data_IF_800864684883
#
_entry.id   IF_800864684883
#
_cell.length_a   1.000
_cell.length_b   1.000
_cell.length_c   1.000
_cell.angle_alpha   90.00
_cell.angle_beta   90.00
_cell.angle_gamma   90.00
#
_symmetry.space_group_name_H-M   'P 1'
#
loop_
_entity.id
_entity.type
_entity.pdbx_description
1 polymer ?
#
# COMPACT_ATOMS: atom_id res chain seq x y z
N UNK A 1 1.48 -33.34 7.66
CA UNK A 1 -0.07 -31.72 7.94
C UNK A 1 0.54 -31.01 6.90
N UNK A 2 -0.61 -30.49 5.28
CA UNK A 2 -0.46 -29.73 4.53
C UNK A 2 -0.56 -28.17 5.38
N UNK A 3 -0.17 -27.27 5.41
CA UNK A 3 -0.25 -25.66 5.94
C UNK A 3 -1.11 -24.66 5.36
N UNK A 4 -2.50 -25.17 5.78
CA UNK A 4 -3.44 -23.88 4.97
C UNK A 4 -3.33 -22.72 5.49
N UNK A 5 -3.37 -21.50 4.88
CA UNK A 5 -3.22 -20.34 5.14
C UNK A 5 -4.61 -19.33 4.83
N UNK A 6 -5.59 -18.82 5.81
CA UNK A 6 -6.20 -17.79 5.24
C UNK A 6 -5.82 -16.44 5.19
N UNK A 7 -6.19 -15.88 3.87
CA UNK A 7 -6.00 -14.57 3.98
C UNK A 7 -7.21 -13.60 3.83
N UNK A 8 -6.93 -12.85 4.60
CA UNK A 8 -8.15 -11.52 5.01
C UNK A 8 -8.16 -10.18 4.38
N UNK A 9 -8.60 -10.26 3.21
CA UNK A 9 -8.40 -8.74 2.51
C UNK A 9 -9.95 -8.47 1.61
N UNK A 10 -10.83 -7.64 2.09
CA UNK A 10 -12.24 -7.32 1.81
C UNK A 10 -12.42 -6.52 0.98
N UNK A 11 -11.61 -5.61 0.33
CA UNK A 11 -11.86 -4.66 -1.02
C UNK A 11 -10.67 -4.85 -1.55
N UNK A 12 -10.48 -5.59 -2.83
CA UNK A 12 -10.14 -6.17 -3.85
C UNK A 12 -9.41 -4.12 -4.47
N UNK A 13 -9.16 -2.93 -3.84
CA UNK A 13 -9.34 -2.35 -4.72
C UNK A 13 -7.94 -2.10 -5.59
N UNK A 14 -7.88 -0.81 -6.76
CA UNK A 14 -6.44 -1.33 -7.13
C UNK A 14 -5.55 -0.46 -6.46
N UNK A 15 -4.01 -0.32 -6.16
CA UNK A 15 -3.16 0.19 -5.72
C UNK A 15 -1.96 -0.65 -4.88
N UNK A 16 -0.88 -0.11 -4.35
CA UNK A 16 -0.21 -0.60 -4.34
C UNK A 16 -0.36 -2.01 -2.84
N UNK A 17 -0.81 -1.80 -1.98
CA UNK A 17 -1.38 -3.02 -1.10
C UNK A 17 -1.79 -4.07 -1.73
N UNK A 18 -3.06 -4.18 -2.70
CA UNK A 18 -3.01 -5.22 -4.09
C UNK A 18 -1.77 -6.24 -4.41
N UNK A 19 -1.03 -5.26 -5.06
CA UNK A 19 0.06 -5.56 -5.80
C UNK A 19 0.67 -6.34 -4.77
N UNK A 20 0.83 -6.66 -3.34
CA UNK A 20 1.84 -6.83 -2.36
C UNK A 20 1.13 -7.86 -2.33
N UNK A 21 -0.51 -7.76 -2.13
CA UNK A 21 -0.62 -9.38 -1.48
C UNK A 21 -0.84 -9.98 -3.18
N UNK A 22 -1.19 -10.12 -3.98
CA UNK A 22 -1.01 -10.81 -5.30
C UNK A 22 0.49 -11.38 -5.60
N UNK A 23 1.22 -10.79 -5.32
CA UNK A 23 2.92 -11.26 -4.94
C UNK A 23 2.95 -12.48 -3.98
N UNK A 24 2.57 -11.67 -2.82
CA UNK A 24 2.45 -12.61 -1.53
C UNK A 24 2.17 -14.27 -1.54
N UNK A 25 0.60 -14.04 -2.04
CA UNK A 25 -0.03 -14.97 -2.78
C UNK A 25 0.38 -15.83 -3.83
N UNK A 26 0.71 -15.28 -4.57
CA UNK A 26 1.67 -16.21 -6.05
C UNK A 26 2.55 -17.00 -5.54
N UNK A 27 3.61 -16.43 -4.98
CA UNK A 27 4.89 -16.56 -3.98
C UNK A 27 4.57 -18.07 -3.28
N UNK A 28 3.41 -17.83 -2.19
CA UNK A 28 3.13 -19.06 -1.23
C UNK A 28 2.60 -20.47 -1.85
N UNK A 29 1.97 -20.14 -2.97
CA UNK A 29 1.74 -20.42 -4.07
C UNK A 29 2.28 -21.68 -4.83
N UNK A 30 3.59 -21.39 -4.51
CA UNK A 30 4.65 -21.96 -5.56
C UNK A 30 5.06 -22.80 -4.60
N UNK A 31 5.21 -22.44 -3.38
CA UNK A 31 5.89 -23.04 -2.24
C UNK A 31 4.97 -24.31 -1.64
N UNK A 32 3.70 -24.67 -2.19
CA UNK A 32 2.61 -25.91 -1.92
C UNK A 32 1.92 -25.32 -1.12
N UNK A 33 1.61 -24.22 -0.53
CA UNK A 33 1.17 -23.57 0.77
C UNK A 33 -0.95 -23.49 -0.12
N UNK A 34 -1.44 -24.40 0.65
CA UNK A 34 -3.08 -24.11 0.48
C UNK A 34 -4.00 -22.61 0.91
N UNK A 35 -4.03 -21.75 0.02
CA UNK A 35 -4.27 -20.72 0.44
C UNK A 35 -5.87 -20.73 0.04
N UNK A 36 -7.30 -19.74 1.07
CA UNK A 36 -8.08 -19.36 0.83
C UNK A 36 -8.53 -17.41 1.16
N UNK A 37 -8.43 -16.97 0.12
CA UNK A 37 -8.83 -15.55 0.24
C UNK A 37 -10.18 -15.63 0.18
N UNK A 38 -10.25 -14.49 1.45
CA UNK A 38 -11.53 -13.58 1.87
C UNK A 38 -11.59 -12.32 1.27
N UNK A 39 -12.21 -12.06 0.23
CA UNK A 39 -12.38 -10.86 -0.30
C UNK A 39 -13.37 -10.69 -1.59
N UNK A 40 -14.42 -9.78 -1.40
CA UNK A 40 -15.92 -9.43 -1.98
C UNK A 40 -15.09 -9.42 -3.25
N UNK A 41 -14.15 -9.24 -4.13
CA UNK A 41 -14.19 -8.25 -5.18
C UNK A 41 -12.84 -8.71 -6.14
N UNK A 42 -12.11 -9.69 -5.21
CA UNK A 42 -10.98 -10.26 -5.93
C UNK A 42 -11.34 -11.56 -7.32
N UNK A 43 -10.70 -11.75 -8.21
CA UNK A 43 -10.84 -12.34 -9.28
C UNK A 43 -9.80 -13.61 -9.69
N UNK A 44 -9.43 -14.74 -9.90
CA UNK A 44 -8.62 -15.71 -10.37
C UNK A 44 -7.96 -15.26 -10.97
N UNK A 45 -8.21 -14.23 -12.12
CA UNK A 45 -7.34 -13.61 -13.27
C UNK A 45 -6.04 -12.99 -13.14
N UNK A 46 -6.11 -12.34 -11.54
CA UNK A 46 -5.01 -11.64 -10.45
C UNK A 46 -4.05 -12.59 -10.32
N UNK A 47 -4.34 -13.88 -10.48
CA UNK A 47 -3.02 -15.10 -9.69
C UNK A 47 -3.07 -15.77 -10.48
N UNK A 48 -1.73 -15.90 -10.23
CA UNK A 48 -1.44 -17.73 -10.86
C UNK A 48 -2.32 -18.74 -10.69
N UNK A 49 -2.43 -19.65 -11.73
CA UNK A 49 -3.40 -20.63 -12.02
C UNK A 49 -2.85 -22.00 -11.26
N UNK A 50 -3.85 -21.70 -10.30
CA UNK A 50 -3.70 -22.89 -8.82
C UNK A 50 -4.74 -23.67 -8.30
N UNK A 51 -4.64 -24.80 -8.22
CA UNK A 51 -6.03 -25.82 -7.85
C UNK A 51 -5.55 -25.17 -5.89
N UNK A 52 -4.51 -25.06 -5.34
CA UNK A 52 -4.31 -24.19 -4.48
C UNK A 52 -4.74 -23.43 -3.62
N UNK A 53 -5.79 -22.37 -4.58
CA UNK A 53 -6.04 -21.02 -4.30
C UNK A 53 -7.45 -21.20 -4.46
N UNK A 54 -8.17 -20.87 -3.16
CA UNK A 54 -9.53 -20.66 -3.28
C UNK A 54 -10.06 -19.09 -2.77
N UNK A 55 -11.02 -18.53 -3.37
CA UNK A 55 -11.29 -17.30 -3.43
C UNK A 55 -12.50 -17.35 -2.96
N UNK A 56 -12.87 -16.88 -1.67
CA UNK A 56 -14.25 -16.92 -1.37
C UNK A 56 -14.81 -15.52 -0.89
N UNK A 57 -15.76 -15.30 -2.00
CA UNK A 57 -16.04 -13.85 -2.01
C UNK A 57 -17.17 -13.45 -2.89
N UNK A 58 -18.13 -12.32 -3.04
CA UNK A 58 -19.02 -12.29 -4.03
C UNK A 58 -18.72 -11.45 -4.86
N UNK A 59 -18.80 -11.82 -6.61
CA UNK A 59 -18.83 -11.22 -7.30
C UNK A 59 -19.17 -9.84 -7.37
N UNK A 60 -19.54 -9.19 -6.54
CA UNK A 60 -20.15 -7.68 -6.08
C UNK A 60 -19.59 -6.55 -6.68
N UNK A 61 -19.84 -5.47 -7.66
CA UNK A 61 -19.65 -4.81 -8.02
C UNK A 61 -19.47 -3.04 -7.49
N UNK A 62 -19.19 -2.75 -7.23
CA UNK A 62 -19.61 -0.59 -7.23
C UNK A 62 -20.54 -1.12 -5.87
N UNK A 63 -20.09 -1.61 -4.45
CA UNK A 63 -20.75 -1.12 -3.38
C UNK A 63 -19.45 -0.23 -2.88
N UNK A 64 -19.92 0.41 -1.38
CA UNK A 64 -19.06 0.82 -0.59
C UNK A 64 -17.73 -0.23 -0.08
N UNK A 65 -16.91 0.38 0.49
CA UNK A 65 -15.91 -0.30 1.35
C UNK A 65 -15.94 -0.98 2.79
N UNK A 66 -17.51 -0.20 3.26
CA UNK A 66 -17.82 -0.82 4.88
C UNK A 66 -18.96 -1.71 3.83
N UNK A 67 -19.48 -2.42 3.17
CA UNK A 67 -20.54 -3.02 2.49
C UNK A 67 -19.38 -4.36 2.25
N UNK A 68 -17.72 -4.08 1.72
CA UNK A 68 -16.89 -5.10 1.37
C UNK A 68 -16.74 -5.81 2.50
N UNK A 69 -16.36 -4.96 3.84
CA UNK A 69 -16.12 -5.43 4.82
C UNK A 69 -16.93 -6.23 5.47
N UNK A 70 -18.22 -5.94 5.47
CA UNK A 70 -19.13 -6.74 6.00
C UNK A 70 -19.27 -7.94 5.45
N UNK A 71 -19.79 -7.98 4.10
CA UNK A 71 -20.01 -9.66 3.80
C UNK A 71 -19.22 -10.16 3.95
N UNK A 72 -17.48 -9.74 4.09
CA UNK A 72 -16.42 -10.75 3.72
C UNK A 72 -15.94 -10.79 5.29
N UNK A 73 -16.70 -10.30 6.25
CA UNK A 73 -16.29 -10.88 7.45
C UNK A 73 -17.75 -11.84 8.05
N UNK A 74 -18.52 -11.97 7.99
CA UNK A 74 -19.39 -12.65 7.33
C UNK A 74 -19.45 -13.62 7.20
N UNK A 75 -18.51 -14.08 5.91
CA UNK A 75 -18.01 -14.62 5.00
C UNK A 75 -17.11 -15.89 5.70
N UNK A 76 -16.11 -15.46 6.63
CA UNK A 76 -15.12 -15.58 7.58
C UNK A 76 -15.79 -16.32 8.06
N UNK A 77 -16.53 -15.08 9.26
CA UNK A 77 -17.40 -16.24 10.08
C UNK A 77 -18.15 -17.80 10.03
N UNK A 78 -19.01 -17.62 8.74
CA UNK A 78 -19.21 -18.79 8.31
C UNK A 78 -18.72 -19.94 8.20
N UNK A 79 -17.17 -19.55 7.58
CA UNK A 79 -16.34 -20.59 7.23
C UNK A 79 -15.95 -20.98 8.44
N UNK A 80 -15.32 -20.08 9.79
CA UNK A 80 -15.06 -20.38 11.27
C UNK A 80 -15.44 -21.39 11.69
N UNK A 81 -16.99 -21.19 11.66
CA UNK A 81 -18.16 -21.83 12.09
C UNK A 81 -18.14 -23.81 12.06
N UNK A 82 -18.12 -23.75 10.49
CA UNK A 82 -17.96 -25.24 9.86
C UNK A 82 -16.31 -25.68 10.28
N UNK A 83 -15.42 -25.05 10.63
CA UNK A 83 -14.07 -25.60 10.36
C UNK A 83 -13.17 -25.37 11.39
N UNK A 84 -13.40 -26.61 12.21
CA UNK A 84 -12.57 -26.20 13.30
C UNK A 84 -10.71 -26.60 13.09
N UNK A 85 -10.27 -26.92 11.89
CA UNK A 85 -8.88 -26.88 12.03
C UNK A 85 -8.19 -26.26 12.54
N UNK A 86 -6.99 -26.52 12.26
CA UNK A 86 -5.69 -25.61 12.89
C UNK A 86 -5.26 -24.75 11.90
N UNK A 87 -5.63 -23.57 11.47
CA UNK A 87 -5.74 -22.43 10.45
C UNK A 87 -5.38 -20.67 10.96
N UNK A 88 -4.29 -20.38 10.51
CA UNK A 88 -3.51 -18.88 10.57
C UNK A 88 -3.94 -18.29 9.59
N UNK A 89 -4.80 -16.86 10.06
CA UNK A 89 -5.52 -15.90 9.79
C UNK A 89 -4.20 -15.00 9.40
N UNK A 90 -3.99 -14.20 8.05
CA UNK A 90 -3.24 -13.42 7.51
C UNK A 90 -3.99 -12.33 6.85
N UNK A 91 -4.44 -11.29 7.72
CA UNK A 91 -4.87 -9.93 7.57
C UNK A 91 -4.31 -8.98 6.91
N UNK A 92 -4.44 -8.49 5.91
CA UNK A 92 -3.87 -7.24 4.70
C UNK A 92 -4.64 -5.95 5.10
N UNK A 93 -5.51 -6.32 5.16
CA UNK A 93 -6.93 -4.83 5.82
C UNK A 93 -7.82 -5.70 6.38
N UNK A 94 -8.02 -4.11 7.51
CA UNK A 94 -9.64 -4.01 8.25
C UNK A 94 -9.16 -5.55 9.15
N UNK A 95 -8.05 -5.02 9.93
CA UNK A 95 -7.79 -5.76 10.81
C UNK A 95 -8.68 -6.31 11.86
N UNK A 96 -9.29 -5.19 12.13
CA UNK A 96 -10.12 -5.60 13.77
C UNK A 96 -11.12 -7.20 13.80
N UNK A 97 -12.15 -7.27 12.51
CA UNK A 97 -13.36 -7.63 12.78
C UNK A 97 -12.39 -9.21 12.17
N UNK A 98 -11.40 -9.31 11.66
CA UNK A 98 -10.44 -10.34 11.53
C UNK A 98 -10.27 -10.87 12.63
N UNK A 99 -9.13 -10.02 14.10
CA UNK A 99 -8.51 -10.52 15.22
C UNK A 99 -10.06 -10.65 15.96
N UNK A 100 -11.35 -10.35 16.38
CA UNK A 100 -12.30 -10.60 16.77
C UNK A 100 -12.45 -12.18 16.23
N UNK A 101 -12.98 -12.11 15.42
CA UNK A 101 -13.11 -13.60 15.04
C UNK A 101 -11.96 -14.26 14.62
N UNK A 102 -10.99 -14.51 14.82
CA UNK A 102 -9.86 -15.14 15.54
C UNK A 102 -9.57 -15.69 16.85
N UNK A 103 -9.83 -14.81 17.37
CA UNK A 103 -9.99 -14.61 19.03
C UNK A 103 -11.06 -15.85 19.10
N UNK A 104 -12.22 -15.31 18.75
CA UNK A 104 -13.30 -16.03 19.20
C UNK A 104 -13.02 -17.73 18.67
N UNK A 105 -12.73 -17.83 17.81
CA UNK A 105 -12.00 -19.74 17.29
C UNK A 105 -10.74 -20.10 17.60
N UNK A 106 -10.30 -19.02 18.58
CA UNK A 106 -9.21 -19.72 18.71
C UNK A 106 -8.11 -19.96 17.84
N UNK A 107 -8.28 -19.02 16.76
CA UNK A 107 -7.11 -19.42 15.77
C UNK A 107 -5.65 -18.16 16.20
N UNK A 108 -4.86 -18.48 15.07
CA UNK A 108 -3.73 -17.67 15.20
C UNK A 108 -4.15 -16.63 14.08
N UNK A 109 -3.48 -15.39 14.65
CA UNK A 109 -4.14 -13.81 13.96
C UNK A 109 -2.23 -13.43 13.55
N UNK A 110 -2.55 -12.86 12.22
CA UNK A 110 -0.81 -12.12 11.69
C UNK A 110 -1.55 -11.05 11.49
N UNK A 111 -1.37 -9.70 11.45
CA UNK A 111 -1.57 -8.47 10.62
C UNK A 111 -0.80 -7.98 10.05
N UNK A 112 -0.51 -7.32 8.88
CA UNK A 112 0.52 -6.67 8.31
C UNK A 112 -0.38 -5.38 8.45
N UNK A 113 0.27 -4.41 9.17
CA UNK A 113 0.07 -3.13 9.34
C UNK A 113 0.82 -2.30 8.04
N UNK A 114 0.05 -1.27 7.35
CA UNK A 114 0.46 -0.89 6.18
C UNK A 114 0.91 0.67 6.06
N UNK A 115 0.50 1.32 7.02
CA UNK A 115 0.67 2.44 7.42
C UNK A 115 1.28 3.10 8.74
N UNK A 116 1.92 3.92 8.56
CA UNK A 116 2.71 4.94 9.86
C UNK A 116 1.16 5.45 10.67
N UNK A 117 1.32 4.96 12.11
CA UNK A 117 -0.21 5.04 12.54
C UNK A 117 -0.30 6.27 13.21
N UNK A 118 0.90 7.49 13.36
CA UNK A 118 0.65 8.66 14.48
C UNK A 118 0.08 9.48 13.20
N UNK A 119 1.09 9.58 12.03
CA UNK A 119 0.60 10.29 10.91
C UNK A 119 -0.23 9.98 10.30
N UNK A 120 -0.80 8.65 9.87
CA UNK A 120 -2.60 8.76 9.38
C UNK A 120 -3.38 9.27 10.37
N UNK A 121 -3.21 9.24 11.78
CA UNK A 121 -4.20 10.01 12.76
C UNK A 121 -3.81 11.48 12.91
N UNK A 122 -2.47 12.23 12.55
CA UNK A 122 -2.24 13.13 12.32
C UNK A 122 -2.67 14.08 11.27
N UNK A 123 -2.99 13.55 10.17
CA UNK A 123 -2.63 14.11 9.10
C UNK A 123 -4.31 13.57 8.59
N UNK A 124 -5.02 13.02 9.33
CA UNK A 124 -6.35 12.42 9.02
C UNK A 124 -7.45 14.18 8.59
N UNK A 125 -8.18 13.99 7.59
CA UNK A 125 -9.43 15.04 7.49
C UNK A 125 -10.37 14.89 8.62
N UNK A 126 -10.54 13.45 8.71
CA UNK A 126 -12.05 13.42 10.09
C UNK A 126 -11.00 13.12 11.11
N UNK A 127 -10.85 14.25 12.23
CA UNK A 127 -9.51 13.89 13.21
C UNK A 127 -10.62 13.04 14.18
N UNK A 128 -11.94 13.33 14.43
CA UNK A 128 -12.69 12.24 15.50
C UNK A 128 -12.80 10.74 15.40
N UNK A 129 -12.98 10.62 14.13
CA UNK A 129 -12.81 9.03 13.59
C UNK A 129 -11.52 8.28 13.49
N UNK A 130 -10.04 9.51 13.33
CA UNK A 130 -8.68 8.68 13.18
C UNK A 130 -8.74 8.32 14.86
N UNK A 131 -8.81 9.59 15.61
CA UNK A 131 -8.47 8.83 17.12
C UNK A 131 -9.26 7.60 17.33
N UNK A 132 -10.78 7.64 17.30
CA UNK A 132 -11.04 6.51 17.48
C UNK A 132 -10.71 5.17 16.62
N UNK A 133 -10.18 5.24 15.55
CA UNK A 133 -9.53 4.06 14.90
C UNK A 133 -8.12 3.80 15.42
N UNK A 134 -7.59 4.65 16.18
CA UNK A 134 -6.19 5.35 16.58
C UNK A 134 -6.49 4.15 18.58
N UNK A 135 -7.55 4.22 19.22
CA UNK A 135 -8.36 3.47 20.08
C UNK A 135 -8.38 2.37 20.13
N UNK A 136 -8.91 1.76 19.02
CA UNK A 136 -9.26 0.58 18.57
C UNK A 136 -8.24 -0.08 17.97
N UNK A 137 -7.14 0.41 17.31
CA UNK A 137 -5.83 -0.14 16.90
C UNK A 137 -5.12 -0.42 18.60
N UNK A 138 -4.54 0.32 19.11
CA UNK A 138 -3.94 0.67 20.41
C UNK A 138 -4.79 -1.09 21.79
N UNK A 139 -6.07 -1.14 21.27
CA UNK A 139 -6.97 -2.16 22.26
C UNK A 139 -6.69 -3.51 20.96
N UNK A 140 -7.28 -3.51 20.14
CA UNK A 140 -7.04 -5.15 19.47
C UNK A 140 -6.16 -5.77 18.65
N UNK A 141 -5.15 -4.65 18.76
CA UNK A 141 -3.86 -5.00 18.27
C UNK A 141 -3.40 -5.24 18.88
N UNK A 142 -2.80 -5.74 20.64
CA UNK A 142 -2.47 -6.37 21.49
C UNK A 142 -2.62 -7.58 21.37
N UNK A 143 -4.19 -7.69 20.55
CA UNK A 143 -4.79 -9.34 20.70
C UNK A 143 -4.43 -10.04 19.58
N UNK A 144 -3.50 -9.30 18.63
CA UNK A 144 -2.83 -10.48 17.51
C UNK A 144 -1.86 -10.80 17.98
N UNK A 145 -1.24 -12.18 17.27
CA UNK A 145 -0.22 -12.97 17.91
C UNK A 145 1.17 -12.67 17.32
N UNK A 146 1.07 -11.81 15.88
CA UNK A 146 2.41 -11.04 15.70
C UNK A 146 1.29 -9.76 14.57
N UNK A 147 2.31 -9.23 14.53
CA UNK A 147 2.18 -7.79 13.79
C UNK A 147 3.21 -7.73 12.60
N UNK A 148 3.20 -7.82 11.21
CA UNK A 148 3.90 -6.91 10.33
C UNK A 148 4.26 -5.46 9.84
N UNK A 149 5.05 -5.26 10.58
CA UNK A 149 5.08 -3.51 10.36
C UNK A 149 6.22 -4.01 8.64
N UNK A 150 5.73 -2.85 7.90
CA UNK A 150 6.91 -2.51 6.63
C UNK A 150 7.94 -1.72 6.36
N UNK A 151 8.10 -0.82 7.78
CA UNK A 151 8.97 -0.09 7.48
C UNK A 151 9.30 0.03 9.21
N UNK A 152 10.84 0.73 9.39
CA UNK A 152 11.22 1.13 10.75
C UNK A 152 10.23 1.78 11.47
N UNK A 153 10.12 2.76 10.92
CA UNK A 153 9.30 4.27 12.01
C UNK A 153 8.07 3.44 12.28
N UNK A 154 7.62 2.76 10.77
CA UNK A 154 5.71 1.68 11.26
C UNK A 154 6.24 0.77 12.05
N UNK A 155 7.10 0.22 12.26
CA UNK A 155 8.02 -0.47 13.29
C UNK A 155 7.88 0.25 14.71
N UNK A 156 8.66 0.99 15.20
CA UNK A 156 8.46 2.32 16.34
C UNK A 156 7.27 2.50 16.52
N UNK A 157 6.81 2.89 15.87
CA UNK A 157 5.01 3.12 15.93
C UNK A 157 4.42 2.37 16.60
N UNK A 158 4.25 1.39 16.05
CA UNK A 158 3.74 0.09 16.46
C UNK A 158 4.04 -0.42 17.86
N UNK A 159 4.88 -0.26 17.73
CA UNK A 159 5.94 -0.93 19.53
C UNK A 159 5.92 0.16 20.79
N UNK A 160 5.18 1.48 20.34
CA UNK A 160 4.62 2.76 21.03
C UNK A 160 2.71 2.52 21.40
N UNK A 161 2.15 1.48 21.40
CA UNK A 161 0.83 1.49 21.76
C UNK A 161 0.74 -0.41 21.96
N UNK A 162 2.02 -1.31 22.17
CA UNK A 162 1.61 -2.41 22.08
C UNK A 162 2.09 -2.97 23.62
N UNK A 163 1.94 -3.35 23.91
CA UNK A 163 2.49 -4.01 25.59
C UNK A 163 3.56 -4.63 24.98
N UNK A 164 3.69 -6.12 24.77
CA UNK A 164 4.46 -6.86 24.25
C UNK A 164 5.10 -6.54 22.80
N UNK A 165 6.15 -6.23 22.36
CA UNK A 165 6.85 -5.07 21.44
C UNK A 165 7.93 -6.59 20.45
N UNK A 166 7.73 -7.63 20.94
CA UNK A 166 8.54 -8.82 20.14
C UNK A 166 7.26 -9.55 19.13
N UNK A 167 5.80 -9.30 19.61
CA UNK A 167 5.27 -9.30 18.38
C UNK A 167 5.15 -8.76 17.11
N UNK A 168 6.27 -7.53 17.11
CA UNK A 168 6.44 -7.09 15.97
C UNK A 168 7.58 -7.53 15.05
N UNK A 169 7.17 -8.11 14.04
CA UNK A 169 8.33 -8.14 12.91
C UNK A 169 8.37 -7.20 11.60
N UNK A 170 9.63 -6.72 11.40
CA UNK A 170 9.72 -5.94 10.28
C UNK A 170 9.71 -6.82 9.40
N UNK A 171 9.18 -6.51 8.49
CA UNK A 171 9.19 -7.39 7.00
C UNK A 171 8.55 -6.20 5.83
N UNK A 172 9.87 -5.67 4.82
CA UNK A 172 9.74 -5.17 4.22
C UNK A 172 8.51 -5.91 2.44
N UNK A 173 8.04 -4.63 1.74
CA UNK A 173 7.34 -5.25 0.72
C UNK A 173 7.97 -6.32 -0.20
N UNK A 174 7.59 -7.31 -0.61
CA UNK A 174 8.16 -8.02 -1.64
C UNK A 174 8.21 -6.93 -3.12
N UNK A 175 9.45 -6.78 -3.76
CA UNK A 175 9.43 -6.47 -5.07
C UNK A 175 10.64 -7.29 -5.43
N UNK A 176 9.48 -8.03 -7.04
CA UNK A 176 9.91 -8.56 -7.93
C UNK A 176 11.14 -7.82 -8.63
N UNK A 177 12.35 -8.21 -8.26
CA UNK A 177 13.08 -7.21 -9.50
C UNK A 177 13.53 -8.31 -10.79
N UNK A 178 12.67 -8.26 -12.00
CA UNK A 178 13.39 -8.90 -12.94
C UNK A 178 14.57 -8.41 -13.48
N UNK A 179 15.83 -9.20 -13.45
CA UNK A 179 17.17 -8.66 -13.69
C UNK A 179 16.97 -7.82 -15.06
N UNK A 180 16.20 -7.53 -15.96
CA UNK A 180 15.91 -6.66 -16.84
C UNK A 180 17.19 -5.06 -17.04
N UNK A 181 18.54 -5.67 -17.54
CA UNK A 181 19.29 -4.15 -17.65
C UNK A 181 18.21 -3.37 -18.22
N UNK A 182 18.13 -1.97 -17.83
CA UNK A 182 17.42 -1.19 -18.37
C UNK A 182 18.38 -0.45 -19.37
N UNK A 183 18.02 -0.30 -20.50
CA UNK A 183 18.78 0.76 -21.49
C UNK A 183 19.32 2.23 -21.03
N UNK A 184 20.32 2.84 -21.29
CA UNK A 184 20.28 3.68 -20.85
C UNK A 184 19.58 4.93 -21.68
N UNK A 185 19.47 5.68 -20.52
CA UNK A 185 18.37 6.75 -21.32
C UNK A 185 18.96 7.68 -22.54
N UNK A 186 18.82 7.64 -23.60
CA UNK A 186 19.13 8.72 -24.68
C UNK A 186 19.35 10.26 -24.63
N UNK A 187 20.41 10.87 -23.85
CA UNK A 187 20.77 12.02 -22.92
C UNK A 187 20.20 13.22 -23.71
N UNK A 188 20.06 13.20 -25.09
CA UNK A 188 19.55 13.68 -25.84
C UNK A 188 18.06 14.90 -25.69
N UNK A 189 18.12 15.56 -24.54
CA UNK A 189 16.78 16.09 -23.79
C UNK A 189 17.14 17.42 -23.36
N UNK A 190 15.99 18.48 -24.28
CA UNK A 190 15.45 19.55 -24.28
C UNK A 190 14.63 19.86 -23.27
N UNK A 191 14.78 19.03 -22.45
CA UNK A 191 13.41 19.30 -21.04
C UNK A 191 14.45 18.10 -20.07
N UNK A 192 14.05 18.81 -18.31
CA UNK A 192 14.45 18.26 -17.70
C UNK A 192 13.30 17.29 -17.03
N UNK A 193 12.71 16.11 -17.03
CA UNK A 193 11.56 15.35 -16.69
C UNK A 193 11.77 15.04 -15.05
N UNK A 194 10.67 15.63 -14.30
CA UNK A 194 10.37 14.88 -13.03
C UNK A 194 8.60 14.57 -12.89
N UNK A 195 9.04 13.25 -12.09
CA UNK A 195 8.14 12.45 -12.10
C UNK A 195 7.33 12.17 -10.56
N UNK A 196 5.93 12.42 -10.82
CA UNK A 196 5.31 12.27 -8.77
C UNK A 196 4.46 11.26 -9.45
N UNK A 197 4.23 10.07 -9.16
CA UNK A 197 3.45 8.72 -8.81
C UNK A 197 2.36 8.56 -7.22
N UNK A 198 0.96 8.66 -7.70
CA UNK A 198 0.50 8.54 -6.41
C UNK A 198 -1.20 8.95 -6.20
N UNK A 199 -1.32 8.47 -5.45
CA UNK A 199 -3.27 9.08 -5.52
C UNK A 199 -3.47 10.87 -5.11
N UNK A 200 -4.30 11.29 -5.40
CA UNK A 200 -4.45 12.64 -5.19
C UNK A 200 -5.34 12.91 -3.66
N UNK A 201 -4.34 12.99 -2.92
CA UNK A 201 -5.17 13.05 -1.64
C UNK A 201 -4.28 13.82 -0.83
N UNK A 202 -5.00 14.35 0.09
CA UNK A 202 -3.84 15.26 1.22
C UNK A 202 -2.98 14.75 1.99
N UNK A 203 -2.77 13.16 1.78
CA UNK A 203 -1.40 12.58 2.52
C UNK A 203 -0.68 12.79 0.99
N UNK A 204 -0.38 12.52 -0.12
CA UNK A 204 0.52 12.93 -0.78
C UNK A 204 0.85 14.04 -1.04
N UNK A 205 0.03 15.15 -0.50
CA UNK A 205 1.13 16.32 -0.18
C UNK A 205 1.50 17.05 -1.80
N UNK A 206 0.55 16.81 -3.18
CA UNK A 206 1.12 16.87 -4.21
C UNK A 206 1.09 18.50 -4.00
N UNK A 207 0.23 19.60 -3.71
CA UNK A 207 0.08 20.69 -3.80
C UNK A 207 1.45 21.14 -3.10
N UNK A 208 2.90 20.61 -2.16
CA UNK A 208 3.86 21.19 -2.24
C UNK A 208 4.81 21.58 -3.48
N UNK A 209 4.84 20.05 -4.14
CA UNK A 209 5.49 19.79 -5.65
C UNK A 209 5.18 20.74 -6.62
N UNK A 210 3.53 20.91 -6.87
CA UNK A 210 3.15 22.13 -7.60
C UNK A 210 3.57 23.47 -7.31
N UNK A 211 3.56 23.79 -6.38
CA UNK A 211 4.22 25.37 -5.87
C UNK A 211 5.54 25.16 -6.23
N UNK A 212 6.49 24.51 -5.93
CA UNK A 212 7.72 24.40 -5.54
C UNK A 212 8.19 24.38 -7.38
N UNK A 213 7.68 23.74 -8.47
CA UNK A 213 7.46 23.34 -9.93
C UNK A 213 7.28 25.31 -10.32
N UNK A 214 5.90 25.63 -10.03
CA UNK A 214 5.56 26.66 -10.45
C UNK A 214 6.39 27.93 -10.18
N UNK A 215 7.23 27.87 -8.85
CA UNK A 215 8.31 28.94 -8.62
C UNK A 215 9.71 29.18 -10.03
N UNK A 216 9.56 27.22 -9.79
CA UNK A 216 11.15 26.70 -10.17
C UNK A 216 11.27 27.32 -11.94
N UNK A 217 9.72 26.56 -12.59
CA UNK A 217 9.57 26.69 -14.07
C UNK A 217 9.41 28.58 -13.98
N UNK A 218 9.88 29.79 -13.52
CA UNK A 218 10.07 31.25 -13.77
C UNK A 218 11.24 31.54 -14.65
N UNK A 219 12.42 30.61 -13.74
CA UNK A 219 13.60 30.94 -14.05
C UNK A 219 14.27 29.35 -14.74
N UNK A 220 13.65 28.24 -15.17
CA UNK A 220 14.10 27.11 -15.92
C UNK A 220 12.78 26.68 -16.11
N UNK A 221 12.67 27.48 -17.47
CA UNK A 221 11.43 27.18 -18.47
C UNK A 221 11.29 25.46 -18.94
N UNK A 222 12.70 25.20 -18.99
CA UNK A 222 12.70 23.23 -19.37
C UNK A 222 12.20 22.14 -18.40
N UNK A 223 11.97 22.41 -17.02
CA UNK A 223 11.50 21.88 -16.68
C UNK A 223 9.77 21.70 -16.47
N UNK A 224 9.63 19.88 -16.58
CA UNK A 224 8.11 19.52 -16.56
C UNK A 224 8.10 18.89 -15.87
N UNK A 225 7.17 18.82 -14.85
CA UNK A 225 6.31 18.01 -14.14
C UNK A 225 5.68 16.88 -14.72
N UNK A 226 5.34 15.76 -14.46
CA UNK A 226 4.42 14.75 -14.53
C UNK A 226 3.89 14.23 -13.42
N UNK A 227 2.57 14.33 -13.50
CA UNK A 227 1.85 13.88 -12.01
C UNK A 227 1.02 12.37 -12.42
N UNK A 228 1.20 10.93 -11.98
CA UNK A 228 0.68 10.29 -12.66
C UNK A 228 -0.28 9.69 -11.47
N UNK A 229 -1.85 9.95 -11.71
CA UNK A 229 -2.64 9.18 -10.47
C UNK A 229 -4.06 10.07 -10.27
N UNK A 230 -4.80 9.62 -9.68
CA UNK A 230 -6.25 10.31 -9.64
C UNK A 230 -6.64 10.40 -8.52
N UNK A 231 -7.48 10.91 -8.16
CA UNK A 231 -7.65 11.12 -6.69
C UNK A 231 -8.69 12.44 -6.07
N UNK A 232 -9.20 12.62 -4.94
CA UNK A 232 -10.82 13.87 -5.12
C UNK A 232 -9.70 15.33 -5.51
N UNK A 233 -8.40 15.47 -5.11
CA UNK A 233 -7.62 16.54 -5.33
C UNK A 233 -7.39 17.28 -6.52
N UNK A 234 -7.70 16.30 -7.56
CA UNK A 234 -7.04 16.21 -8.91
C UNK A 234 -7.60 17.64 -9.43
N UNK A 235 -9.22 17.92 -9.18
CA UNK A 235 -9.28 19.35 -10.23
C UNK A 235 -8.93 20.39 -9.27
N UNK A 236 -8.24 20.43 -7.70
CA UNK A 236 -7.97 21.65 -7.29
C UNK A 236 -6.60 21.93 -7.66
N UNK A 237 -5.77 20.57 -7.51
CA UNK A 237 -4.23 20.73 -8.41
C UNK A 237 -4.17 21.48 -9.43
N UNK A 238 -4.78 20.98 -10.28
CA UNK A 238 -4.83 21.37 -12.03
C UNK A 238 -5.05 22.85 -11.97
N UNK A 239 -5.99 23.33 -11.32
CA UNK A 239 -6.31 25.20 -11.24
C UNK A 239 -5.64 25.69 -10.81
N UNK A 240 -4.18 25.29 -10.03
CA UNK A 240 -3.37 25.94 -9.50
C UNK A 240 -1.95 25.55 -10.47
N UNK A 241 -1.66 24.67 -11.30
CA UNK A 241 -0.91 24.18 -11.94
C UNK A 241 -0.45 24.97 -12.92
N UNK A 242 0.85 25.51 -13.14
CA UNK A 242 1.19 26.18 -14.63
C UNK A 242 1.53 25.28 -15.77
N UNK A 243 1.55 25.83 -17.09
CA UNK A 243 1.96 25.12 -18.57
C UNK A 243 2.95 24.12 -18.29
N UNK A 244 3.74 23.88 -17.77
CA UNK A 244 5.22 23.25 -17.43
C UNK A 244 4.29 21.92 -16.25
N UNK A 245 3.46 21.66 -16.02
CA UNK A 245 2.54 20.57 -15.11
C UNK A 245 1.92 19.95 -16.00
N UNK A 246 2.23 18.05 -15.95
CA UNK A 246 0.78 17.39 -16.92
C UNK A 246 0.51 16.63 -15.65
N UNK A 247 -0.88 16.23 -15.78
CA UNK A 247 -1.40 15.42 -15.13
C UNK A 247 -2.22 14.17 -16.23
N UNK A 248 -1.95 12.98 -15.64
CA UNK A 248 -2.29 11.43 -16.25
C UNK A 248 -2.68 11.00 -15.06
N UNK A 249 -4.18 10.59 -15.28
CA UNK A 249 -5.08 9.23 -14.91
C UNK A 249 -3.59 8.62 -14.59
N UNK A 250 -4.56 7.10 -13.86
CA UNK A 250 -3.50 6.18 -13.52
C UNK A 250 -3.49 4.89 -14.35
N UNK A 251 -2.45 4.79 -14.41
CA UNK A 251 -2.26 3.36 -15.31
C UNK A 251 -1.46 2.34 -14.89
N UNK A 252 -1.32 1.36 -15.58
CA UNK A 252 -0.68 -0.21 -15.09
C UNK A 252 0.45 0.17 -15.65
N UNK A 253 1.01 0.87 -17.00
CA UNK A 253 1.78 1.10 -17.78
C UNK A 253 2.63 2.49 -17.01
N UNK A 254 2.91 2.23 -16.34
CA UNK A 254 3.83 3.07 -15.49
C UNK A 254 5.39 3.16 -15.31
N UNK A 255 5.46 2.34 -16.18
CA UNK A 255 7.31 1.73 -16.06
C UNK A 255 7.92 2.77 -17.39
N UNK A 256 6.82 3.07 -18.38
CA UNK A 256 7.14 4.01 -19.33
C UNK A 256 7.70 5.44 -19.15
N UNK A 257 7.36 5.97 -17.78
CA UNK A 257 7.12 7.43 -17.26
C UNK A 257 8.37 7.19 -16.69
N UNK A 258 8.60 6.29 -15.19
CA UNK A 258 10.42 6.30 -14.90
C UNK A 258 10.92 6.12 -15.65
N UNK A 259 11.01 5.38 -17.25
CA UNK A 259 12.32 5.42 -18.05
C UNK A 259 12.27 7.11 -18.79
N UNK A 260 11.46 7.43 -18.56
CA UNK A 260 10.94 8.87 -19.21
C UNK A 260 11.94 9.58 -18.01
N UNK A 261 11.85 9.66 -17.10
CA UNK A 261 12.20 10.91 -15.86
C UNK A 261 13.35 10.75 -15.52
N UNK A 262 14.02 12.68 -14.78
CA UNK A 262 15.10 12.80 -14.95
C UNK A 262 15.05 12.80 -13.60
N UNK A 263 14.31 12.33 -12.65
CA UNK A 263 14.25 13.50 -11.11
C UNK A 263 12.73 12.33 -10.67
N UNK A 264 12.99 11.66 -9.62
CA UNK A 264 11.30 11.33 -8.49
C UNK A 264 11.04 12.40 -7.45
N UNK A 265 10.03 12.79 -7.13
CA UNK A 265 9.89 13.71 -6.22
C UNK A 265 8.60 12.81 -4.89
N UNK A 266 8.78 12.17 -4.02
CA UNK A 266 7.66 12.39 -3.16
C UNK A 266 7.54 13.06 -2.04
N UNK A 267 6.32 14.09 -1.90
CA UNK A 267 6.52 14.36 -1.37
C UNK A 267 4.96 14.44 -0.12
N UNK A 268 4.87 13.40 0.41
CA UNK A 268 4.07 12.70 1.29
C UNK A 268 4.18 12.86 2.17
N UNK A 269 3.03 13.15 3.40
CA UNK A 269 3.33 13.79 4.74
C UNK A 269 3.87 12.70 5.64
N UNK A 270 2.99 11.33 5.41
CA UNK A 270 3.04 10.10 5.96
C UNK A 270 2.96 8.68 5.07
N UNK A 271 4.12 7.70 5.35
CA UNK A 271 3.80 6.58 4.33
C UNK A 271 4.15 4.98 5.53
N UNK A 272 3.65 4.31 4.96
CA UNK A 272 3.80 3.00 5.26
C UNK A 272 5.54 2.83 5.10
N UNK A 273 5.51 1.71 3.64
CA UNK A 273 6.39 1.92 2.65
C UNK A 273 6.31 2.55 1.39
N UNK A 274 6.70 3.39 0.53
CA UNK A 274 6.49 3.74 -0.72
C UNK A 274 6.32 3.30 -1.55
N UNK A 275 6.18 2.43 -2.29
CA UNK A 275 5.98 1.67 -3.13
C UNK A 275 6.81 2.62 -4.63
N UNK A 276 6.03 3.32 -4.68
CA UNK A 276 6.58 4.30 -5.94
C UNK A 276 8.01 4.83 -5.63
N UNK A 277 8.35 5.16 -4.63
CA UNK A 277 9.56 5.39 -3.96
C UNK A 277 10.80 4.39 -4.99
N UNK A 278 10.11 2.81 -4.81
CA UNK A 278 10.68 1.57 -4.04
C UNK A 278 11.22 1.38 -6.20
N UNK A 279 9.90 2.09 -6.64
CA UNK A 279 10.05 1.71 -8.58
C UNK A 279 11.03 2.76 -9.01
N UNK A 280 11.04 3.94 -8.25
CA UNK A 280 12.27 4.95 -8.42
C UNK A 280 13.37 4.34 -8.51
N UNK A 281 13.76 4.14 -7.44
CA UNK A 281 15.10 3.23 -7.29
C UNK A 281 15.38 2.06 -8.13
N UNK A 282 14.55 0.74 -8.43
CA UNK A 282 14.49 -0.24 -9.19
C UNK A 282 15.07 0.68 -10.67
N UNK A 283 14.17 1.72 -11.19
CA UNK A 283 14.47 1.89 -12.61
C UNK A 283 15.53 3.13 -12.36
N UNK A 284 16.81 3.10 -11.51
CA UNK A 284 17.86 4.29 -11.21
C UNK A 284 17.51 5.07 -11.39
N UNK A 285 15.89 6.11 -10.66
CA UNK A 285 16.04 7.58 -11.13
C UNK A 285 16.28 8.15 -9.91
N UNK A 286 17.13 8.75 -9.63
CA UNK A 286 17.58 9.98 -8.83
C UNK A 286 16.32 10.43 -8.00
N UNK A 287 15.91 10.60 -7.18
CA UNK A 287 15.06 10.71 -5.85
C UNK A 287 15.16 11.19 -4.55
N UNK A 288 14.06 12.57 -4.75
CA UNK A 288 14.21 13.40 -3.37
C UNK A 288 12.51 12.74 -2.96
N UNK A 289 12.47 12.70 -1.69
CA UNK A 289 11.43 12.72 -0.77
C UNK A 289 10.99 13.80 0.66
N UNK A 290 10.21 13.92 1.07
CA UNK A 290 10.00 14.53 2.30
C UNK A 290 10.61 13.09 3.51
N UNK A 291 10.81 13.67 4.53
CA UNK A 291 10.92 13.05 5.59
C UNK A 291 9.22 12.03 6.06
N UNK A 292 9.07 11.28 5.23
CA UNK A 292 8.09 10.11 5.70
C UNK A 292 8.12 9.48 6.04
N UNK A 293 7.10 8.22 6.61
CA UNK A 293 8.37 6.90 7.12
C UNK A 293 8.09 6.31 5.73
N UNK A 294 9.18 5.41 5.65
CA UNK A 294 9.47 4.76 5.64
C UNK A 294 10.43 4.81 3.90
N UNK A 295 10.39 5.96 3.55
CA UNK A 295 11.35 6.55 2.87
C UNK A 295 12.68 6.60 3.19
N UNK A 296 13.10 6.60 4.68
CA UNK A 296 14.92 6.45 4.82
C UNK A 296 15.05 5.16 5.02
N UNK A 297 13.93 4.43 4.53
CA UNK A 297 14.10 3.20 4.70
C UNK A 297 14.82 2.54 3.64
N UNK A 298 14.92 3.50 1.90
CA UNK A 298 14.94 3.17 0.63
C UNK A 298 15.77 4.19 0.37
N UNK A 299 15.81 5.37 0.73
CA UNK A 299 16.78 6.54 0.47
C UNK A 299 17.78 6.69 1.94
N UNK A 300 19.07 5.94 1.45
CA UNK A 300 20.39 6.20 2.42
C UNK A 300 20.43 7.68 2.47
N UNK A 301 20.85 7.60 4.02
CA UNK A 301 21.36 9.47 3.76
C UNK A 301 22.63 9.21 3.54
N UNK A 302 23.21 9.55 2.13
CA UNK A 302 24.71 9.90 1.90
C UNK A 302 24.62 11.47 1.95
#
# INVERSE_FOLDING_TARGET
MKKKLIFFYPSFERGGATKILIRVINYLLTKNIEISLFSSNASYKDFINSKKLTIKGSNIKNKSRLYFNLITTINLLKFLIRNNEKITIFSFQSHLPAIILAKLFKKKIIIRNSEEIFGATKYADKKVHACITLLLKIIFYNLADTIIAISTKSKKSLEKILINKDKVKLIYNPYLLNNNKFKEKNKNKNFFNILCVGRLTKQKNFLLVIKAINELTKKYPKIILTVVGDGPLKKDLIKIANKNIKFLNWTNNIKKYFLKSDLFILSSYYEGLPNALIEAAYYSIPSISTDCSGAKDILSNN
#
